data_IF_430443499102
#
_entry.id   IF_430443499102
#
_cell.length_a   1.000
_cell.length_b   1.000
_cell.length_c   1.000
_cell.angle_alpha   90.00
_cell.angle_beta   90.00
_cell.angle_gamma   90.00
#
_symmetry.space_group_name_H-M   'P 1'
#
loop_
_entity.id
_entity.type
_entity.pdbx_description
1 polymer ?
#
# COMPACT_ATOMS: atom_id res chain seq x y z
N UNK A 1 -4.73 -47.15 9.74
CA UNK A 1 -3.36 -46.66 9.89
C UNK A 1 -2.98 -46.40 8.43
N UNK A 2 -3.43 -44.99 7.64
CA UNK A 2 -3.09 -44.43 6.65
C UNK A 2 -1.90 -43.90 7.05
N UNK A 3 -0.77 -43.98 6.84
CA UNK A 3 0.28 -42.65 6.59
C UNK A 3 0.02 -41.50 5.41
N UNK A 4 -0.89 -40.27 5.47
CA UNK A 4 -0.33 -39.31 4.21
C UNK A 4 1.07 -38.49 4.45
N UNK A 5 1.97 -38.84 4.09
CA UNK A 5 3.37 -37.89 3.91
C UNK A 5 2.86 -36.86 3.32
N UNK A 6 2.95 -35.85 3.81
CA UNK A 6 2.90 -34.33 3.35
C UNK A 6 4.43 -33.99 2.97
N UNK A 7 5.05 -33.40 1.34
CA UNK A 7 5.99 -33.29 1.21
C UNK A 7 6.01 -31.38 1.37
N UNK A 8 6.97 -31.27 2.14
CA UNK A 8 7.48 -30.29 3.04
C UNK A 8 8.04 -29.49 1.64
N UNK A 9 7.68 -28.35 1.16
CA UNK A 9 8.81 -27.56 -0.03
C UNK A 9 9.78 -26.77 1.17
N UNK A 10 11.02 -26.71 0.97
CA UNK A 10 11.79 -25.56 1.63
C UNK A 10 12.10 -24.69 0.85
N UNK A 11 12.18 -23.53 1.52
CA UNK A 11 13.30 -22.19 0.29
C UNK A 11 14.29 -22.52 -0.13
N UNK A 12 14.87 -22.80 -1.29
CA UNK A 12 16.34 -23.02 -1.58
C UNK A 12 16.90 -21.74 -1.79
N UNK A 13 18.27 -21.64 -1.23
CA UNK A 13 19.56 -20.68 -1.42
C UNK A 13 19.62 -20.75 -2.98
N UNK A 14 20.21 -19.74 -3.97
CA UNK A 14 20.34 -19.49 -4.74
C UNK A 14 21.79 -18.95 -4.88
N UNK A 15 22.86 -19.93 -5.83
CA UNK A 15 24.17 -19.27 -5.95
C UNK A 15 24.17 -18.26 -7.25
N UNK A 16 25.29 -17.92 -7.04
CA UNK A 16 25.80 -16.71 -7.92
C UNK A 16 25.99 -17.61 -9.53
N UNK A 17 26.18 -16.76 -10.45
CA UNK A 17 26.73 -17.62 -11.50
C UNK A 17 26.70 -16.17 -12.69
N UNK A 18 27.94 -15.67 -13.14
CA UNK A 18 28.57 -14.88 -13.31
C UNK A 18 27.98 -14.96 -15.42
N UNK A 19 27.72 -14.03 -15.59
CA UNK A 19 27.91 -13.70 -17.62
C UNK A 19 28.44 -12.04 -17.75
N UNK A 20 29.15 -11.90 -18.13
CA UNK A 20 29.77 -12.24 -18.93
C UNK A 20 29.69 -11.52 -20.43
N UNK A 21 30.11 -9.80 -20.47
CA UNK A 21 29.93 -8.89 -21.57
C UNK A 21 31.29 -8.60 -22.17
N UNK A 22 31.23 -8.45 -23.49
CA UNK A 22 32.11 -8.32 -24.23
C UNK A 22 32.59 -6.96 -24.61
N UNK A 23 34.07 -6.47 -24.54
CA UNK A 23 34.52 -5.33 -25.26
C UNK A 23 34.21 -4.96 -26.37
N UNK A 24 33.78 -3.43 -26.53
CA UNK A 24 34.36 -2.72 -28.16
C UNK A 24 34.66 -1.32 -27.93
N UNK A 25 35.90 -1.21 -28.38
CA UNK A 25 36.75 -0.21 -28.55
C UNK A 25 36.23 0.72 -29.48
N UNK A 26 36.56 2.39 -29.41
CA UNK A 26 36.38 3.10 -30.68
C UNK A 26 37.60 4.44 -29.96
N UNK A 27 38.54 4.72 -30.83
CA UNK A 27 39.49 5.34 -30.62
C UNK A 27 39.14 6.74 -31.20
N UNK A 28 40.21 7.91 -30.97
CA UNK A 28 39.64 9.11 -31.29
C UNK A 28 39.83 9.59 -32.66
N UNK A 29 39.53 11.03 -32.92
CA UNK A 29 40.73 12.17 -32.67
C UNK A 29 39.80 13.68 -33.12
N UNK A 30 40.32 14.57 -33.20
CA UNK A 30 39.20 15.90 -32.94
C UNK A 30 39.48 16.69 -34.57
N UNK A 31 38.97 18.09 -34.80
CA UNK A 31 38.71 19.10 -35.77
C UNK A 31 38.57 20.16 -35.14
N UNK A 32 39.22 21.42 -35.56
CA UNK A 32 39.47 22.66 -34.89
C UNK A 32 38.75 23.73 -35.58
N UNK A 33 38.08 24.75 -35.39
CA UNK A 33 38.31 26.23 -35.13
C UNK A 33 37.50 27.02 -37.00
N UNK A 34 36.78 27.98 -36.30
CA UNK A 34 37.19 29.25 -36.34
C UNK A 34 35.58 30.42 -36.67
N UNK A 35 35.46 30.90 -35.39
CA UNK A 35 35.85 32.23 -35.41
C UNK A 35 35.22 33.37 -35.89
N UNK A 36 34.92 34.30 -35.42
CA UNK A 36 34.02 35.93 -35.31
C UNK A 36 32.46 36.40 -36.01
N UNK A 37 32.25 37.12 -35.90
CA UNK A 37 32.23 38.60 -34.80
C UNK A 37 31.02 38.88 -34.76
N UNK A 38 31.37 39.92 -33.62
CA UNK A 38 30.22 41.22 -33.33
C UNK A 38 29.18 41.49 -33.21
N UNK A 39 28.30 41.35 -31.71
CA UNK A 39 28.29 42.66 -31.30
C UNK A 39 28.14 43.37 -30.15
N UNK A 40 28.11 44.14 -29.84
CA UNK A 40 28.18 45.15 -28.41
C UNK A 40 26.89 45.61 -28.19
N UNK A 41 25.72 44.85 -27.30
CA UNK A 41 24.82 45.32 -26.31
C UNK A 41 24.58 45.03 -25.23
N UNK A 42 24.78 45.91 -24.09
CA UNK A 42 24.64 45.78 -22.32
C UNK A 42 23.02 46.02 -22.49
N UNK A 43 22.21 45.38 -22.18
CA UNK A 43 21.24 45.57 -21.07
C UNK A 43 20.80 44.89 -19.98
N UNK A 44 20.96 45.31 -18.89
CA UNK A 44 20.21 44.91 -17.23
C UNK A 44 20.59 43.60 -16.78
N UNK A 45 20.48 43.61 -15.40
CA UNK A 45 21.05 42.19 -14.86
C UNK A 45 19.00 41.87 -14.98
N UNK A 46 19.41 40.38 -15.35
CA UNK A 46 18.23 39.52 -15.46
C UNK A 46 18.43 39.05 -14.31
N UNK A 47 17.06 39.25 -13.21
CA UNK A 47 16.83 38.47 -12.09
C UNK A 47 17.41 36.88 -12.28
N UNK A 48 18.50 37.00 -11.09
CA UNK A 48 18.51 35.61 -11.08
C UNK A 48 17.35 34.36 -10.97
N UNK A 49 17.24 33.78 -11.68
CA UNK A 49 16.29 32.79 -11.64
C UNK A 49 16.62 31.78 -10.66
N UNK A 50 16.09 31.68 -9.58
CA UNK A 50 16.21 30.90 -8.99
C UNK A 50 15.97 29.29 -9.24
N UNK A 51 17.16 28.65 -8.94
CA UNK A 51 17.09 27.04 -9.38
C UNK A 51 15.22 26.57 -9.15
N UNK A 52 14.74 26.13 -10.12
CA UNK A 52 13.67 25.37 -9.85
C UNK A 52 13.38 24.44 -8.96
N UNK A 53 12.76 24.56 -8.23
CA UNK A 53 12.87 23.54 -6.90
C UNK A 53 12.31 21.84 -7.85
N UNK A 54 13.42 21.29 -7.65
CA UNK A 54 13.22 19.53 -8.49
C UNK A 54 11.87 19.34 -7.91
N UNK A 55 11.11 19.16 -9.07
CA UNK A 55 9.71 18.81 -8.88
C UNK A 55 9.80 17.24 -7.92
N UNK A 56 9.28 17.16 -6.64
CA UNK A 56 8.83 16.40 -5.89
C UNK A 56 8.45 14.87 -6.47
N UNK A 57 9.02 13.93 -6.07
CA UNK A 57 8.79 12.43 -6.50
C UNK A 57 7.20 12.31 -6.56
N UNK A 58 6.62 11.77 -7.30
CA UNK A 58 5.13 11.75 -7.55
C UNK A 58 4.52 10.14 -6.20
N UNK A 59 4.06 10.08 -5.84
CA UNK A 59 3.91 9.51 -4.33
C UNK A 59 3.91 8.32 -4.62
N UNK A 60 3.67 6.99 -4.55
CA UNK A 60 3.69 5.61 -4.47
C UNK A 60 3.45 4.83 -3.13
N UNK A 61 3.61 3.91 -3.46
CA UNK A 61 2.64 2.70 -2.39
C UNK A 61 2.61 1.44 -2.93
N UNK A 62 3.72 0.56 -2.30
CA UNK A 62 3.64 -0.76 -3.09
C UNK A 62 3.68 -1.47 -2.13
N UNK A 63 2.79 -2.80 -2.36
CA UNK A 63 2.77 -3.75 -1.57
C UNK A 63 2.70 -5.16 -2.62
N UNK A 64 3.46 -6.51 -1.68
CA UNK A 64 3.81 -7.77 -2.21
C UNK A 64 2.36 -8.69 -1.39
N UNK A 65 1.84 -9.35 -2.07
CA UNK A 65 0.80 -10.40 -1.76
C UNK A 65 1.76 -11.64 -0.68
N UNK A 66 1.50 -11.78 0.14
CA UNK A 66 1.93 -12.95 1.62
C UNK A 66 3.00 -12.27 2.35
N UNK A 67 3.15 -11.41 1.90
CA UNK A 67 4.70 -10.27 2.57
C UNK A 67 4.07 -10.20 3.96
N UNK A 68 4.78 -10.70 5.25
CA UNK A 68 4.16 -10.36 6.39
C UNK A 68 3.72 -8.39 6.65
N UNK A 69 4.83 -7.48 6.13
CA UNK A 69 4.77 -6.39 6.47
C UNK A 69 3.86 -5.84 5.42
N UNK A 70 3.24 -5.81 4.81
CA UNK A 70 2.43 -5.66 3.74
C UNK A 70 1.03 -5.73 4.45
N UNK A 71 1.03 -6.99 4.68
CA UNK A 71 -0.54 -7.59 5.17
C UNK A 71 -0.75 -6.99 6.20
N UNK A 72 0.29 -6.50 7.31
CA UNK A 72 -0.36 -5.64 8.43
C UNK A 72 -0.45 -4.31 7.85
N UNK A 73 0.29 -3.92 6.96
CA UNK A 73 -0.16 -2.24 6.37
C UNK A 73 -1.34 -2.47 5.60
N UNK A 74 -1.66 -3.43 4.71
CA UNK A 74 -3.10 -3.61 4.34
C UNK A 74 -4.36 -3.58 5.44
N UNK A 75 -3.60 -4.32 6.68
CA UNK A 75 -4.76 -4.26 7.84
C UNK A 75 -4.83 -2.60 8.23
N UNK A 76 -3.85 -2.30 8.77
CA UNK A 76 -4.01 -0.77 9.23
C UNK A 76 -4.74 -0.03 8.89
N UNK A 77 -4.17 0.13 7.43
CA UNK A 77 -4.75 1.59 6.55
C UNK A 77 -6.66 1.39 6.56
N UNK A 78 -6.60 0.13 5.74
CA UNK A 78 -8.33 0.11 5.93
C UNK A 78 -8.81 0.51 7.00
N UNK A 79 -8.22 -0.45 8.19
CA UNK A 79 -9.06 -0.34 9.28
C UNK A 79 -9.08 0.83 9.67
N UNK A 80 -7.87 2.02 9.50
CA UNK A 80 -8.17 3.00 10.32
C UNK A 80 -9.24 3.97 9.35
N UNK A 81 -8.72 3.28 7.92
CA UNK A 81 -10.18 4.08 7.09
C UNK A 81 -11.48 3.87 6.94
N UNK A 82 -11.63 2.34 7.66
CA UNK A 82 -13.21 2.18 8.32
C UNK A 82 -13.81 2.73 9.58
N UNK A 83 -12.44 3.63 10.18
CA UNK A 83 -12.99 4.29 11.40
C UNK A 83 -12.66 5.50 11.61
N UNK A 84 -12.29 6.37 10.34
CA UNK A 84 -12.29 7.59 9.55
C UNK A 84 -13.57 8.21 9.45
N UNK A 85 -14.07 7.18 8.92
CA UNK A 85 -15.25 7.20 7.79
C UNK A 85 -16.49 8.40 8.01
N UNK A 86 -17.21 8.93 7.32
CA UNK A 86 -17.98 9.75 7.44
C UNK A 86 -19.76 9.38 6.65
N UNK A 87 -20.47 9.43 7.70
CA UNK A 87 -20.64 10.25 9.25
C UNK A 87 -19.80 9.63 10.15
N UNK A 88 -19.48 8.51 10.20
CA UNK A 88 -19.30 7.97 11.77
C UNK A 88 -18.64 6.10 11.21
N UNK A 89 -17.92 6.01 12.11
CA UNK A 89 -17.29 4.26 11.45
C UNK A 89 -18.03 3.39 10.81
N UNK A 90 -17.52 3.10 10.24
CA UNK A 90 -17.88 1.57 9.76
C UNK A 90 -17.90 0.03 10.08
N UNK A 91 -18.65 0.43 11.09
CA UNK A 91 -18.71 -0.96 12.12
C UNK A 91 -18.92 -2.64 11.27
N UNK A 92 -18.98 -2.40 10.02
CA UNK A 92 -18.85 -3.81 9.14
C UNK A 92 -17.89 -4.32 8.73
N UNK A 93 -17.39 -3.29 7.80
CA UNK A 93 -16.05 -3.20 7.58
C UNK A 93 -14.29 -3.73 9.18
N UNK A 94 -15.45 -2.57 9.82
CA UNK A 94 -13.99 -2.65 10.69
C UNK A 94 -14.26 -4.36 11.47
N UNK A 95 -15.18 -4.95 11.50
CA UNK A 95 -15.26 -6.45 11.90
C UNK A 95 -15.19 -7.15 11.10
N UNK A 96 -15.32 -7.11 10.10
CA UNK A 96 -14.48 -8.26 8.85
C UNK A 96 -13.36 -7.93 8.67
N UNK A 97 -12.62 -6.94 9.05
CA UNK A 97 -11.28 -6.40 8.81
C UNK A 97 -10.71 -7.68 10.07
N UNK A 98 -10.93 -7.23 11.15
CA UNK A 98 -11.17 -7.96 12.27
C UNK A 98 -10.86 -9.62 12.26
N UNK A 99 -12.38 -9.46 11.63
CA UNK A 99 -12.00 -11.49 11.52
C UNK A 99 -10.93 -12.17 10.61
N UNK A 100 -10.58 -11.58 9.91
CA UNK A 100 -9.57 -11.25 8.58
C UNK A 100 -8.35 -11.95 9.10
N UNK A 101 -8.11 -10.46 9.70
CA UNK A 101 -6.55 -10.42 10.11
C UNK A 101 -5.56 -10.81 11.31
N UNK A 102 -6.71 -11.02 12.37
CA UNK A 102 -6.39 -11.27 13.65
C UNK A 102 -6.58 -12.65 13.99
N UNK A 103 -6.22 -13.34 14.62
CA UNK A 103 -6.47 -14.59 15.14
C UNK A 103 -7.20 -14.48 16.00
N UNK A 104 -8.60 -15.30 16.19
CA UNK A 104 -9.34 -15.93 17.08
C UNK A 104 -9.49 -15.63 18.52
N UNK A 105 -8.12 -16.35 19.17
CA UNK A 105 -7.86 -15.56 20.26
C UNK A 105 -7.42 -14.24 20.99
N UNK A 106 -6.27 -13.72 20.10
CA UNK A 106 -5.95 -12.50 20.30
C UNK A 106 -7.04 -11.43 19.64
N UNK A 107 -8.11 -11.38 18.76
CA UNK A 107 -9.27 -10.54 18.48
C UNK A 107 -10.70 -11.35 20.08
N UNK A 108 -10.18 -12.39 20.92
CA UNK A 108 -11.06 -12.11 22.03
C UNK A 108 -10.38 -11.14 23.11
N UNK A 109 -9.00 -11.48 23.56
CA UNK A 109 -8.33 -10.47 23.87
C UNK A 109 -8.56 -8.97 24.04
N UNK A 110 -8.82 -8.90 22.98
CA UNK A 110 -8.78 -7.60 22.24
C UNK A 110 -9.69 -6.97 23.14
N UNK A 111 -11.14 -7.62 22.79
CA UNK A 111 -12.87 -7.27 23.25
C UNK A 111 -12.76 -7.36 24.74
N UNK A 112 -11.50 -8.14 25.54
CA UNK A 112 -11.66 -8.10 27.11
C UNK A 112 -10.82 -7.05 27.52
N UNK A 113 -9.95 -6.56 26.62
CA UNK A 113 -9.31 -4.77 27.23
C UNK A 113 -10.29 -4.05 26.54
N UNK A 114 -10.90 -4.07 25.51
CA UNK A 114 -11.73 -2.81 24.96
C UNK A 114 -12.73 -2.30 25.97
N UNK A 115 -13.34 -3.68 26.65
CA UNK A 115 -14.22 -3.26 27.67
C UNK A 115 -13.98 -2.99 28.67
N UNK A 116 -12.62 -2.89 28.99
CA UNK A 116 -11.82 -2.37 30.86
C UNK A 116 -11.57 -1.07 30.13
N UNK A 117 -11.00 -0.44 29.31
CA UNK A 117 -10.27 0.75 28.86
C UNK A 117 -11.07 1.83 28.27
N UNK A 118 -12.55 1.28 27.56
CA UNK A 118 -13.10 2.26 26.77
C UNK A 118 -12.22 3.07 25.56
N UNK A 119 -11.60 2.03 24.86
CA UNK A 119 -10.91 2.66 23.87
C UNK A 119 -10.56 1.17 23.02
N UNK A 120 -10.56 1.73 21.04
CA UNK A 120 -10.11 0.49 20.34
C UNK A 120 -9.05 -0.11 20.65
N UNK A 121 -9.43 -1.35 20.37
CA UNK A 121 -7.97 -2.16 21.72
C UNK A 121 -6.77 -2.50 20.14
N UNK A 122 -7.41 -2.10 18.84
CA UNK A 122 -6.07 -2.15 17.52
C UNK A 122 -5.66 -0.80 17.56
N UNK A 123 -6.02 0.42 17.86
CA UNK A 123 -5.49 1.49 17.88
C UNK A 123 -4.73 1.86 19.22
N UNK A 124 -5.17 1.01 20.51
CA UNK A 124 -4.93 1.52 21.80
C UNK A 124 -5.10 2.74 22.20
N UNK A 125 -6.30 2.96 21.66
CA UNK A 125 -6.95 4.77 21.42
C UNK A 125 -8.69 5.21 21.23
N UNK A 126 -9.04 5.97 21.58
CA UNK A 126 -10.17 6.44 21.44
C UNK A 126 -10.55 7.24 20.55
N UNK A 127 -9.23 7.96 20.23
CA UNK A 127 -9.59 8.99 18.49
C UNK A 127 -8.69 7.75 17.44
N UNK A 128 -9.00 8.33 16.41
CA UNK A 128 -8.20 7.87 15.19
C UNK A 128 -6.98 8.24 14.45
N UNK A 129 -5.80 7.36 14.51
CA UNK A 129 -4.80 8.67 13.44
C UNK A 129 -4.65 8.87 12.29
N UNK A 130 -4.26 10.29 12.36
CA UNK A 130 -4.05 10.57 10.94
C UNK A 130 -3.18 10.48 9.73
N UNK A 131 -2.07 9.50 10.62
CA UNK A 131 -1.20 9.36 9.86
C UNK A 131 -1.10 7.85 10.55
N UNK A 132 -0.26 6.79 9.24
CA UNK A 132 0.16 5.43 10.43
C UNK A 132 1.53 5.21 9.14
N UNK A 133 2.28 4.46 10.55
CA UNK A 133 3.56 3.98 8.99
C UNK A 133 3.86 2.67 9.61
N UNK A 134 3.83 1.38 9.00
CA UNK A 134 4.08 0.03 9.15
C UNK A 134 5.74 0.15 8.56
N UNK A 135 6.60 -0.35 9.08
CA UNK A 135 7.86 -0.48 9.38
C UNK A 135 8.57 -1.88 9.90
N UNK A 136 10.02 -2.29 9.28
CA UNK A 136 10.20 -3.53 10.00
C UNK A 136 11.14 -2.68 10.64
N UNK A 137 11.55 -3.21 11.59
CA UNK A 137 12.48 -3.04 12.63
C UNK A 137 14.09 -2.86 11.87
N UNK A 138 14.93 -2.40 12.63
CA UNK A 138 16.48 -2.42 11.89
C UNK A 138 16.86 -3.68 11.29
N UNK A 139 16.73 -5.06 12.45
CA UNK A 139 16.77 -6.51 12.26
C UNK A 139 16.18 -7.03 11.44
N UNK A 140 15.15 -6.38 10.59
CA UNK A 140 14.28 -7.12 9.96
C UNK A 140 12.88 -8.32 10.67
N UNK A 141 13.20 -8.45 12.06
CA UNK A 141 12.41 -9.46 12.74
C UNK A 141 11.29 -8.87 13.45
N UNK A 142 10.83 -7.92 13.72
CA UNK A 142 9.67 -7.02 14.01
C UNK A 142 8.87 -6.35 13.23
N UNK A 143 7.88 -6.10 12.90
CA UNK A 143 6.91 -5.88 12.32
C UNK A 143 6.39 -4.57 13.52
N UNK A 144 7.17 -3.39 13.47
CA UNK A 144 6.62 -1.72 13.91
C UNK A 144 5.70 -1.44 13.31
N UNK A 145 4.41 -0.79 14.44
CA UNK A 145 3.15 0.28 13.92
C UNK A 145 3.50 1.52 14.59
N UNK A 146 3.67 2.63 13.58
CA UNK A 146 3.44 3.99 14.66
C UNK A 146 2.46 4.62 14.35
N UNK A 147 1.48 5.42 15.03
CA UNK A 147 0.56 5.34 14.81
C UNK A 147 0.43 7.25 15.10
N UNK A 148 0.00 7.49 14.47
CA UNK A 148 -0.15 9.37 14.42
C UNK A 148 -1.38 10.01 15.53
N UNK A 149 -1.34 10.52 16.11
CA UNK A 149 -2.52 11.15 16.27
C UNK A 149 -2.50 12.88 16.49
N UNK A 150 -3.54 13.48 16.46
CA UNK A 150 -3.97 14.94 16.52
C UNK A 150 -3.51 15.95 15.17
N UNK A 151 -2.76 16.82 14.95
CA UNK A 151 -2.21 17.76 13.71
C UNK A 151 -3.34 18.64 13.47
N UNK A 152 -2.56 19.60 12.79
CA UNK A 152 -3.26 21.12 12.59
C UNK A 152 -2.29 21.94 13.94
N UNK A 153 -3.73 22.36 14.48
CA UNK A 153 -3.65 23.45 16.16
C UNK A 153 -3.29 22.51 17.12
N UNK A 154 -4.03 21.38 16.88
CA UNK A 154 -3.79 20.28 18.15
C UNK A 154 -2.41 19.76 17.99
N UNK A 155 -2.02 19.14 19.13
CA UNK A 155 -0.73 18.61 19.70
C UNK A 155 -0.54 17.03 19.09
N UNK A 156 0.02 16.90 18.26
CA UNK A 156 0.79 15.10 17.65
C UNK A 156 0.94 14.55 18.72
N UNK A 157 0.50 13.39 19.15
CA UNK A 157 0.82 12.04 19.61
C UNK A 157 1.05 11.21 19.06
N UNK A 158 2.08 10.49 19.02
CA UNK A 158 2.47 9.16 18.55
C UNK A 158 2.69 8.08 19.43
N UNK A 159 2.03 6.59 18.64
CA UNK A 159 2.02 5.56 19.82
C UNK A 159 2.90 4.28 18.78
N UNK A 160 3.30 3.45 19.49
CA UNK A 160 4.59 2.57 18.59
C UNK A 160 3.74 1.08 19.36
N UNK A 161 4.02 0.02 18.36
CA UNK A 161 3.44 -1.34 18.33
C UNK A 161 4.32 -2.46 17.87
N UNK A 162 4.66 -3.09 19.02
CA UNK A 162 5.19 -4.56 18.03
C UNK A 162 4.46 -5.12 17.25
N UNK A 163 4.18 -5.69 16.40
CA UNK A 163 3.42 -6.51 15.49
C UNK A 163 3.98 -8.16 15.93
N UNK A 164 3.33 -8.97 16.18
CA UNK A 164 3.51 -10.37 16.30
C UNK A 164 2.76 -11.19 15.28
N UNK A 165 2.85 -11.70 14.37
CA UNK A 165 1.66 -13.01 13.67
C UNK A 165 2.45 -14.17 13.62
N UNK A 166 0.90 -14.75 13.49
CA UNK A 166 0.92 -16.64 13.66
C UNK A 166 1.94 -16.76 12.36
N UNK A 167 2.23 -18.38 12.75
CA UNK A 167 3.02 -18.87 11.38
C UNK A 167 2.11 -18.90 10.30
N UNK A 168 0.52 -18.82 10.06
CA UNK A 168 -0.09 -18.21 9.09
C UNK A 168 -0.50 -16.94 8.41
N UNK A 169 0.68 -16.03 9.12
CA UNK A 169 0.90 -14.52 8.80
C UNK A 169 -0.73 -13.77 9.84
N UNK A 170 -1.77 -14.24 9.83
CA UNK A 170 -2.13 -13.49 11.03
C UNK A 170 -2.17 -12.70 12.51
N UNK A 171 -2.19 -11.87 12.49
CA UNK A 171 -1.97 -10.70 13.69
C UNK A 171 -2.48 -11.45 14.95
N UNK A 172 -1.11 -12.11 15.89
CA UNK A 172 -1.35 -12.72 17.08
C UNK A 172 -1.33 -11.67 18.37
N UNK A 173 -0.65 -10.92 18.33
CA UNK A 173 -0.28 -9.62 19.45
C UNK A 173 -0.05 -7.93 18.64
N UNK A 174 -0.30 -7.23 19.23
CA UNK A 174 -0.01 -5.79 19.20
C UNK A 174 0.49 -5.02 20.44
N UNK A 175 1.29 -4.81 20.76
CA UNK A 175 2.43 -4.71 22.40
C UNK A 175 2.84 -3.22 22.23
N UNK A 176 2.45 -2.40 23.06
CA UNK A 176 3.03 -0.91 22.99
C UNK A 176 4.28 -0.99 23.36
N UNK A 177 5.18 -0.14 22.80
CA UNK A 177 7.09 -0.22 22.86
C UNK A 177 7.53 1.03 23.17
N UNK A 178 6.59 1.82 23.45
CA UNK A 178 6.78 3.15 23.90
C UNK A 178 6.93 3.98 23.22
N UNK A 179 7.69 4.97 23.34
CA UNK A 179 7.71 6.58 22.44
C UNK A 179 8.54 6.22 21.64
N UNK A 180 8.44 7.00 20.63
CA UNK A 180 9.74 6.82 19.18
C UNK A 180 11.07 7.42 20.11
N UNK A 181 12.18 6.39 19.24
CA UNK A 181 13.46 7.36 19.68
C UNK A 181 13.33 8.95 19.35
N UNK A 182 14.17 9.98 19.72
CA UNK A 182 14.62 11.11 19.36
C UNK A 182 15.09 10.59 17.65
N UNK A 183 15.85 9.76 17.35
CA UNK A 183 16.43 9.67 15.99
C UNK A 183 15.72 7.99 15.69
N UNK A 184 14.95 7.94 14.89
CA UNK A 184 14.55 7.39 14.12
C UNK A 184 15.41 5.98 13.44
N UNK A 185 15.70 4.46 13.88
CA UNK A 185 16.70 3.97 12.94
C UNK A 185 16.52 3.74 11.67
N UNK A 186 16.72 4.21 10.51
CA UNK A 186 16.43 3.78 9.65
C UNK A 186 15.56 2.42 8.96
N UNK A 187 14.35 1.88 8.96
CA UNK A 187 13.54 1.07 9.00
C UNK A 187 14.47 0.63 7.16
N UNK A 188 14.17 -0.99 7.25
CA UNK A 188 14.86 -1.63 6.27
C UNK A 188 13.62 -1.11 5.02
N UNK A 189 12.72 -1.65 5.55
CA UNK A 189 11.07 -1.55 4.84
C UNK A 189 10.02 -0.64 5.24
N UNK A 190 9.30 0.32 4.78
CA UNK A 190 8.44 1.08 5.32
C UNK A 190 7.52 0.99 4.11
N UNK A 191 5.87 1.48 4.94
CA UNK A 191 4.52 1.50 4.18
C UNK A 191 4.59 2.90 4.82
N UNK A 192 3.54 3.66 4.71
CA UNK A 192 3.31 5.28 5.20
C UNK A 192 1.79 5.53 4.79
N UNK A 193 1.06 5.47 5.33
CA UNK A 193 -0.36 6.75 5.03
C UNK A 193 -0.84 7.71 5.91
N UNK A 194 -1.71 8.30 5.13
CA UNK A 194 -2.58 9.29 5.92
C UNK A 194 -3.36 9.15 5.45
N UNK A 195 -4.70 9.66 6.36
CA UNK A 195 -5.83 9.68 6.66
C UNK A 195 -6.67 10.82 5.39
N UNK A 196 -6.99 10.44 4.71
CA UNK A 196 -8.16 11.27 3.53
C UNK A 196 -6.88 11.67 2.22
N UNK A 197 -6.00 11.18 2.08
CA UNK A 197 -5.22 10.84 1.32
C UNK A 197 -5.31 9.75 0.16
N UNK A 198 -5.62 10.74 -1.23
CA UNK A 198 -6.51 10.05 -2.40
C UNK A 198 -5.29 8.64 -2.74
N UNK A 199 -4.01 8.67 -2.94
CA UNK A 199 -3.04 7.43 -2.52
C UNK A 199 -3.05 6.60 -1.80
N UNK A 200 -3.09 6.77 -0.63
CA UNK A 200 -3.57 5.86 0.67
C UNK A 200 -4.56 5.25 0.53
N UNK A 201 -5.96 6.30 0.56
CA UNK A 201 -7.31 5.40 0.66
C UNK A 201 -7.52 4.56 -0.56
N UNK A 202 -6.56 4.36 -1.75
CA UNK A 202 -6.45 3.71 -3.11
C UNK A 202 -5.52 2.28 -2.74
N UNK A 203 -4.54 2.59 -1.74
CA UNK A 203 -3.72 1.71 -1.80
C UNK A 203 -4.37 0.59 -0.60
N UNK A 204 -5.35 1.24 0.98
CA UNK A 204 -5.81 -0.02 1.56
C UNK A 204 -6.60 -0.41 0.89
N UNK A 205 -7.24 0.07 0.25
CA UNK A 205 -8.45 -0.57 -0.72
C UNK A 205 -7.80 -1.66 -1.52
N UNK A 206 -7.29 -1.59 -2.08
CA UNK A 206 -6.55 -3.06 -3.04
C UNK A 206 -5.92 -3.78 -2.44
N UNK A 207 -5.22 -2.71 -1.27
CA UNK A 207 -4.32 -4.11 -0.61
C UNK A 207 -4.99 -4.89 0.00
N UNK A 208 -5.73 -4.68 1.22
CA UNK A 208 -7.03 -5.51 2.04
C UNK A 208 -7.92 -6.42 0.58
N UNK A 209 -8.11 -5.47 -0.17
CA UNK A 209 -8.83 -6.49 -1.48
C UNK A 209 -8.19 -7.28 -1.91
N UNK A 210 -6.90 -7.61 -2.28
CA UNK A 210 -6.12 -8.57 -2.78
C UNK A 210 -5.49 -9.60 -2.17
N UNK A 211 -5.92 -9.33 -0.51
CA UNK A 211 -5.53 -10.02 0.99
C UNK A 211 -6.77 -10.98 0.97
N UNK A 212 -7.83 -10.28 0.80
CA UNK A 212 -8.89 -10.85 1.06
C UNK A 212 -9.48 -11.99 -0.21
N UNK A 213 -8.70 -11.93 -1.33
CA UNK A 213 -9.28 -12.91 -2.59
C UNK A 213 -8.16 -13.66 -2.68
N UNK A 214 -6.84 -13.59 -1.91
CA UNK A 214 -5.50 -15.03 -1.84
C UNK A 214 -6.23 -15.76 -0.56
N UNK A 215 -6.87 -15.39 0.04
CA UNK A 215 -7.29 -16.05 1.58
C UNK A 215 -7.44 -17.84 1.25
N UNK A 216 -6.90 -18.41 2.40
CA UNK A 216 -6.69 -19.88 2.25
C UNK A 216 -7.85 -20.51 3.48
N UNK A 217 -8.69 -21.20 3.12
CA UNK A 217 -8.81 -22.35 1.94
C UNK A 217 -9.37 -21.64 0.47
N UNK A 218 -9.90 -20.20 0.69
CA UNK A 218 -10.54 -19.56 -0.40
C UNK A 218 -10.85 -17.94 0.00
N UNK A 219 -10.96 -17.73 -1.13
CA UNK A 219 -11.34 -16.04 -0.62
C UNK A 219 -12.39 -15.64 0.46
N UNK A 220 -11.87 -14.65 1.35
CA UNK A 220 -12.77 -13.97 2.01
C UNK A 220 -14.04 -13.23 1.41
N UNK A 221 -15.08 -13.86 1.01
CA UNK A 221 -16.12 -13.22 0.70
C UNK A 221 -16.92 -11.73 1.42
N UNK A 222 -16.45 -11.98 2.72
CA UNK A 222 -17.76 -11.32 3.63
C UNK A 222 -16.75 -9.94 3.64
N UNK A 223 -15.24 -9.89 3.35
CA UNK A 223 -14.55 -9.10 3.28
C UNK A 223 -14.18 -8.77 1.85
N UNK A 224 -14.05 -9.04 1.23
CA UNK A 224 -14.46 -8.38 0.03
C UNK A 224 -15.75 -7.82 -0.51
N UNK A 225 -17.12 -7.91 0.24
CA UNK A 225 -18.28 -7.75 -0.10
C UNK A 225 -17.84 -6.10 1.38
N UNK A 226 -17.69 -6.24 2.38
CA UNK A 226 -17.45 -4.96 2.99
C UNK A 226 -16.75 -3.99 2.38
N UNK A 227 -15.47 -4.30 2.06
CA UNK A 227 -14.08 -3.49 1.51
C UNK A 227 -15.52 -2.76 0.09
N UNK A 228 -15.75 -3.34 -0.83
CA UNK A 228 -16.83 -3.03 -2.13
C UNK A 228 -17.67 -2.12 -1.50
N UNK A 229 -18.35 -2.46 -0.32
CA UNK A 229 -19.55 -1.56 0.12
C UNK A 229 -19.09 -0.01 0.84
N UNK A 230 -18.01 -0.18 1.31
CA UNK A 230 -17.02 1.14 2.03
C UNK A 230 -16.68 2.40 0.87
N UNK A 231 -15.30 0.96 0.18
CA UNK A 231 -14.58 2.07 -0.67
C UNK A 231 -15.43 2.52 -2.29
N UNK A 232 -16.84 1.97 -2.86
CA UNK A 232 -17.12 2.12 -4.09
C UNK A 232 -18.31 2.98 -3.69
N UNK A 233 -18.68 3.76 -4.69
CA UNK A 233 -20.03 4.83 -4.38
C UNK A 233 -21.00 3.91 -5.32
N UNK A 234 -21.98 3.36 -4.73
CA UNK A 234 -23.48 2.75 -5.17
C UNK A 234 -23.56 2.46 -6.48
N UNK A 235 -23.74 3.22 -7.52
CA UNK A 235 -24.08 3.70 -8.87
C UNK A 235 -22.46 2.71 -9.36
N UNK A 236 -21.60 3.32 -8.66
CA UNK A 236 -19.93 2.45 -9.56
C UNK A 236 -20.35 1.27 -9.33
N UNK A 237 -20.49 0.53 -7.91
CA UNK A 237 -20.76 -1.10 -7.56
C UNK A 237 -21.30 -1.81 -8.37
N UNK A 238 -22.72 -0.90 -8.51
CA UNK A 238 -23.92 -1.64 -9.95
C UNK A 238 -23.25 -1.52 -11.38
N UNK A 239 -23.09 -0.73 -11.18
CA UNK A 239 -22.02 -1.02 -12.58
C UNK A 239 -20.67 -2.11 -13.21
N UNK A 240 -19.89 -2.10 -11.94
CA UNK A 240 -18.58 -3.15 -11.88
C UNK A 240 -19.36 -4.51 -11.72
N UNK A 241 -20.57 -4.98 -11.17
CA UNK A 241 -21.33 -5.95 -11.23
C UNK A 241 -21.83 -6.55 -12.72
N UNK A 242 -22.22 -5.47 -13.32
CA UNK A 242 -22.53 -5.93 -14.54
C UNK A 242 -21.65 -5.98 -15.80
N UNK A 243 -20.37 -5.39 -15.67
CA UNK A 243 -19.32 -5.64 -16.13
C UNK A 243 -18.39 -7.21 -16.07
N UNK A 244 -18.77 -7.04 -14.67
CA UNK A 244 -18.16 -8.58 -14.48
C UNK A 244 -18.80 -9.73 -14.75
N UNK A 245 -20.23 -9.75 -14.51
CA UNK A 245 -21.58 -10.67 -15.64
C UNK A 245 -20.77 -10.77 -16.82
N UNK A 246 -20.60 -9.72 -17.69
CA UNK A 246 -20.06 -9.77 -19.14
C UNK A 246 -18.57 -10.59 -19.53
N UNK A 247 -17.88 -10.07 -18.30
CA UNK A 247 -16.49 -10.48 -18.73
C UNK A 247 -15.60 -11.59 -17.82
N UNK A 248 -16.54 -12.34 -17.22
CA UNK A 248 -15.97 -13.55 -16.35
C UNK A 248 -15.01 -13.36 -15.44
N UNK A 249 -14.54 -12.04 -14.50
CA UNK A 249 -13.49 -11.66 -14.33
C UNK A 249 -14.00 -10.88 -13.29
N UNK A 250 -12.80 -10.50 -12.17
CA UNK A 250 -13.10 -9.67 -11.34
C UNK A 250 -13.31 -8.04 -11.75
N UNK A 251 -14.06 -7.61 -11.03
CA UNK A 251 -14.41 -6.28 -11.72
C UNK A 251 -13.17 -4.74 -10.65
N UNK A 252 -12.83 -5.36 -9.70
CA UNK A 252 -11.77 -4.52 -9.50
C UNK A 252 -10.30 -4.62 -9.62
N UNK A 253 -9.92 -5.77 -10.19
CA UNK A 253 -8.94 -5.90 -9.93
C UNK A 253 -8.76 -6.30 -11.67
N UNK A 254 -9.58 -6.06 -12.41
CA UNK A 254 -9.62 -6.33 -14.22
C UNK A 254 -9.33 -7.46 -14.55
N UNK A 255 -9.24 -8.57 -13.35
CA UNK A 255 -8.19 -9.30 -13.88
C UNK A 255 -9.12 -10.75 -13.17
N UNK A 256 -8.95 -12.17 -13.81
CA UNK A 256 -9.49 -13.39 -13.50
C UNK A 256 -8.52 -14.15 -12.18
N UNK A 257 -7.11 -13.68 -12.11
CA UNK A 257 -6.21 -14.27 -11.07
C UNK A 257 -6.23 -13.43 -9.96
N UNK A 258 -5.15 -13.39 -9.03
CA UNK A 258 -4.83 -12.07 -7.56
C UNK A 258 -3.65 -11.95 -8.08
N UNK A 259 -2.93 -10.83 -8.09
CA UNK A 259 -1.72 -10.20 -8.41
C UNK A 259 -1.02 -10.64 -7.38
N UNK A 260 0.55 -11.04 -7.47
CA UNK A 260 1.89 -10.96 -6.17
C UNK A 260 2.23 -9.73 -6.14
N UNK A 261 1.85 -8.44 -7.08
CA UNK A 261 2.74 -7.42 -6.51
C UNK A 261 1.82 -6.32 -6.98
N UNK A 262 1.68 -5.25 -6.35
CA UNK A 262 0.70 -4.28 -6.80
C UNK A 262 1.41 -2.83 -6.27
N UNK A 263 1.21 -1.61 -6.77
CA UNK A 263 1.77 -0.54 -6.84
C UNK A 263 0.67 0.76 -6.85
N UNK A 264 0.48 1.28 -6.15
CA UNK A 264 -0.68 2.32 -6.00
C UNK A 264 0.22 3.94 -6.11
N UNK A 265 -0.09 4.71 -7.16
CA UNK A 265 0.97 6.07 -7.48
C UNK A 265 -0.19 7.03 -7.81
N UNK A 266 0.20 8.37 -7.59
CA UNK A 266 -0.36 9.44 -8.52
C UNK A 266 -1.01 9.22 -9.82
N UNK A 267 -1.58 9.38 -10.18
CA UNK A 267 -1.65 9.38 -11.74
C UNK A 267 -1.33 10.70 -12.22
N UNK A 268 -1.26 11.03 -13.74
CA UNK A 268 -1.17 12.43 -14.63
C UNK A 268 -1.82 13.33 -14.03
N UNK A 269 -3.15 13.22 -13.40
CA UNK A 269 -3.91 14.50 -13.13
C UNK A 269 -4.34 14.21 -11.64
N UNK A 270 -4.96 14.99 -10.89
CA UNK A 270 -4.51 15.22 -9.65
C UNK A 270 -5.58 13.98 -9.28
N UNK A 271 -7.15 13.93 -9.95
CA UNK A 271 -7.87 13.26 -9.83
C UNK A 271 -7.41 11.92 -10.19
N UNK A 272 -6.65 11.38 -10.65
CA UNK A 272 -6.63 10.35 -10.81
C UNK A 272 -5.20 9.83 -10.64
N UNK A 273 -6.00 7.95 -9.70
CA UNK A 273 -4.84 7.31 -8.99
C UNK A 273 -4.47 6.15 -10.22
N UNK A 274 -3.09 5.88 -10.22
CA UNK A 274 -2.42 5.12 -10.93
C UNK A 274 -2.32 3.38 -10.05
N UNK A 275 -2.99 2.50 -11.03
CA UNK A 275 -2.85 1.10 -9.87
C UNK A 275 -2.14 0.00 -10.81
N UNK A 276 -1.17 -0.01 -10.43
CA UNK A 276 -0.37 -1.15 -11.03
C UNK A 276 -0.37 -2.60 -10.75
N UNK A 277 -0.76 -3.72 -11.45
CA UNK A 277 -0.97 -5.18 -11.01
C UNK A 277 0.24 -5.64 -11.55
N UNK A 278 0.80 -6.77 -10.84
CA UNK A 278 1.31 -7.93 -11.37
C UNK A 278 1.17 -9.19 -11.33
N UNK A 279 1.18 -9.68 -12.45
CA UNK A 279 0.50 -11.78 -12.40
C UNK A 279 1.50 -12.39 -12.76
N UNK A 280 1.91 -13.87 -12.48
CA UNK A 280 2.59 -14.91 -12.66
C UNK A 280 3.26 -15.13 -11.16
N UNK A 281 4.54 -16.09 -11.16
CA UNK A 281 5.14 -16.48 -10.50
C UNK A 281 6.72 -16.74 -10.94
N UNK A 282 7.96 -16.23 -10.30
CA UNK A 282 9.10 -16.61 -10.46
C UNK A 282 9.90 -15.23 -9.82
N UNK A 283 11.12 -14.91 -10.63
CA UNK A 283 11.71 -13.57 -9.25
C UNK A 283 11.52 -12.33 -10.49
N UNK A 284 10.68 -12.40 -11.31
CA UNK A 284 9.87 -11.44 -12.49
C UNK A 284 8.29 -11.70 -12.50
N UNK A 285 7.61 -10.93 -12.34
CA UNK A 285 5.99 -11.22 -13.01
C UNK A 285 6.30 -11.34 -14.37
N UNK A 286 4.62 -12.07 -15.09
CA UNK A 286 5.02 -12.24 -16.35
C UNK A 286 4.07 -11.66 -17.33
N UNK A 287 3.32 -10.59 -16.45
CA UNK A 287 1.76 -9.87 -16.75
C UNK A 287 1.81 -8.81 -15.84
N UNK A 288 1.90 -7.50 -16.49
CA UNK A 288 1.49 -6.28 -16.15
C UNK A 288 0.30 -5.86 -16.39
N UNK A 289 -0.87 -5.41 -15.83
CA UNK A 289 -2.28 -4.70 -15.56
C UNK A 289 -1.62 -3.03 -15.31
N UNK A 290 -2.25 -2.28 -16.29
CA UNK A 290 -2.34 -0.72 -15.40
C UNK A 290 -3.90 -0.50 -15.64
N UNK A 291 -4.01 0.35 -14.22
CA UNK A 291 -5.53 0.83 -14.12
C UNK A 291 -5.72 2.04 -14.04
N UNK A 292 -6.72 2.55 -14.26
CA UNK A 292 -6.70 4.50 -13.77
C UNK A 292 -8.14 4.04 -13.16
N UNK A 293 -7.46 4.45 -11.58
CA UNK A 293 -9.51 4.84 -10.32
C UNK A 293 -9.26 6.56 -10.79
N UNK A 294 -10.65 6.76 -10.65
CA UNK A 294 -10.97 7.73 -10.00
C UNK A 294 -11.57 8.07 -9.00
N UNK A 295 -11.87 9.40 -7.87
CA UNK A 295 -12.59 9.08 -6.92
C UNK A 295 -13.36 10.07 -6.83
N UNK A 296 -14.67 10.42 -6.50
CA UNK A 296 -15.32 11.53 -5.91
C UNK A 296 -14.68 12.13 -5.08
N UNK A 297 -15.34 13.72 -5.53
CA UNK A 297 -14.18 14.84 -5.18
C UNK A 297 -14.60 14.76 -3.43
N UNK A 298 -15.42 14.57 -2.33
CA UNK A 298 -15.79 14.94 -1.58
C UNK A 298 -15.29 13.56 -0.19
N UNK A 299 -16.20 12.23 -0.77
CA UNK A 299 -15.49 11.30 0.18
C UNK A 299 -14.64 10.71 0.11
N UNK A 300 -13.94 10.96 -1.62
CA UNK A 300 -12.74 9.73 -2.21
C UNK A 300 -13.29 8.78 -2.31
N UNK A 301 -14.91 8.84 -2.51
CA UNK A 301 -15.04 7.07 -2.96
C UNK A 301 -14.68 6.43 -4.78
N UNK A 302 -14.32 5.54 -4.90
CA UNK A 302 -14.61 5.54 -6.25
C UNK A 302 -15.28 5.19 -7.24
N UNK A 303 -15.30 5.73 -8.20
CA UNK A 303 -16.33 5.97 -8.96
C UNK A 303 -16.20 4.95 -10.38
N UNK A 304 -15.15 5.17 -11.13
CA UNK A 304 -14.51 4.50 -11.88
C UNK A 304 -13.01 3.84 -11.55
N UNK A 305 -13.09 2.33 -12.18
CA UNK A 305 -11.61 1.75 -12.27
C UNK A 305 -11.78 1.11 -14.06
N UNK A 306 -10.57 1.51 -14.92
CA UNK A 306 -10.69 1.01 -16.35
C UNK A 306 -8.84 0.61 -16.57
N UNK A 307 -8.67 -0.07 -17.87
CA UNK A 307 -7.66 -0.55 -17.67
C UNK A 307 -7.00 0.74 -18.76
N UNK A 308 -5.44 1.14 -18.33
CA UNK A 308 -5.08 2.41 -18.96
C UNK A 308 -4.65 1.48 -20.42
N UNK A 309 -5.32 2.36 -21.28
CA UNK A 309 -4.91 2.15 -23.05
C UNK A 309 -3.82 2.49 -23.43
N UNK A 310 -2.70 2.11 -23.65
CA UNK A 310 -1.49 2.30 -24.49
C UNK A 310 -1.94 2.53 -25.74
N UNK A 311 -1.97 3.84 -25.77
CA UNK A 311 -2.01 4.40 -27.56
C UNK A 311 -0.29 4.27 -27.41
#
# INVERSE_FOLDING_TARGET
MIRNTRTRRRPGRRAAFAAGLVLAVGLGVPTQAAAQTASSSTPTPASATAPAKPAATPRSITGFNGDGMTRVADFFGAYVDAKDDSPGPDTALAKALRAHYLTPAFAKRLKAWEKKNNADGVLRAQNVPVEWTVSESANGRHIVVTLTFGGGESPTKTTRFDVKQSLLGDISDIRAIGKAPAKESAAVRSVKGRTGESVTRVADFFGAYVDAKDDSPGPDTALAKALRAHYLTPAFAKRLKAWEKKNNADGVLRAQNVPVDWTVSEGRNSREIAVTHAFGGGETPSVWTNLVVKLEPVYGDLTDIRTRTTH
#
